data_IF_128262607733
#
_entry.id   IF_128262607733
#
_cell.length_a   1.000
_cell.length_b   1.000
_cell.length_c   1.000
_cell.angle_alpha   90.00
_cell.angle_beta   90.00
_cell.angle_gamma   90.00
#
_symmetry.space_group_name_H-M   'P 1'
#
loop_
_entity.id
_entity.type
_entity.pdbx_description
1 polymer ?
#
# COMPACT_ATOMS: atom_id res chain seq x y z
N UNK A 1 16.81 -13.38 -0.90
CA UNK A 1 16.15 -13.45 0.29
C UNK A 1 15.64 -12.50 0.77
N UNK A 2 14.68 -11.52 0.87
CA UNK A 2 14.64 -10.50 1.74
C UNK A 2 14.66 -10.98 3.12
N UNK A 3 14.85 -10.04 4.22
CA UNK A 3 15.02 -10.26 5.41
C UNK A 3 13.63 -9.74 6.19
N UNK A 4 13.33 -10.31 7.53
CA UNK A 4 11.54 -9.53 8.01
C UNK A 4 11.79 -8.24 8.02
N UNK A 5 13.56 -7.56 8.38
CA UNK A 5 13.48 -6.21 9.12
C UNK A 5 12.92 -5.19 7.41
N UNK A 6 13.38 -5.75 6.38
CA UNK A 6 13.27 -5.34 5.11
C UNK A 6 12.04 -5.69 4.49
N UNK A 7 11.25 -6.41 4.61
CA UNK A 7 9.53 -6.77 4.75
C UNK A 7 8.73 -5.73 5.59
N UNK A 8 9.28 -5.49 6.90
CA UNK A 8 8.64 -4.41 7.66
C UNK A 8 9.03 -3.47 7.37
N UNK A 9 10.26 -3.14 6.97
CA UNK A 9 10.07 -1.51 6.41
C UNK A 9 9.38 -1.09 5.16
N UNK A 10 9.30 -2.41 3.97
CA UNK A 10 8.83 -1.85 2.93
C UNK A 10 7.70 -1.78 3.72
N UNK A 11 6.62 -2.82 4.10
CA UNK A 11 5.13 -2.79 4.58
C UNK A 11 5.14 -0.63 4.77
N UNK A 12 6.05 -0.74 5.57
CA UNK A 12 5.79 0.97 6.38
C UNK A 12 5.63 1.70 5.48
N UNK A 13 6.93 1.41 4.45
CA UNK A 13 6.87 2.55 3.15
C UNK A 13 5.45 2.69 2.25
N UNK A 14 4.53 1.16 2.20
CA UNK A 14 3.58 0.59 1.50
C UNK A 14 2.46 1.45 2.06
N UNK A 15 2.01 1.73 3.47
CA UNK A 15 1.22 2.60 4.13
C UNK A 15 1.51 3.54 4.33
N UNK A 16 2.53 4.41 4.22
CA UNK A 16 2.78 5.87 4.07
C UNK A 16 2.10 6.12 2.84
N UNK A 17 2.67 5.31 1.43
CA UNK A 17 1.93 5.66 0.62
C UNK A 17 0.47 5.48 0.34
N UNK A 18 0.06 4.61 0.51
CA UNK A 18 -1.31 4.26 0.67
C UNK A 18 -1.96 5.52 1.32
N UNK A 19 -1.53 6.06 2.70
CA UNK A 19 -2.16 7.34 2.98
C UNK A 19 -2.09 8.54 2.23
N UNK A 20 -0.88 8.71 1.23
CA UNK A 20 -0.88 10.02 0.29
C UNK A 20 -2.03 9.11 -0.46
N UNK A 21 -2.36 8.37 -1.18
CA UNK A 21 -3.05 7.87 -2.33
C UNK A 21 -4.30 8.29 -1.65
N UNK A 22 -4.41 8.12 0.00
CA UNK A 22 -6.17 8.33 -0.05
C UNK A 22 -6.16 9.79 0.07
N UNK A 23 -5.32 11.04 0.75
CA UNK A 23 -5.51 12.18 0.15
C UNK A 23 -5.76 13.08 -1.31
N UNK A 24 -5.04 11.89 -2.50
CA UNK A 24 -5.32 12.56 -3.47
C UNK A 24 -6.41 11.89 -3.96
N UNK A 25 -7.26 11.08 -3.52
CA UNK A 25 -8.16 10.48 -4.20
C UNK A 25 -9.57 12.03 -3.13
N UNK A 26 -9.07 11.85 -2.07
CA UNK A 26 -9.84 12.98 -1.72
C UNK A 26 -10.30 13.92 -2.46
N UNK A 27 -8.81 14.67 -2.44
CA UNK A 27 -9.21 16.03 -3.15
C UNK A 27 -9.15 16.32 -4.78
N UNK A 28 -9.31 15.03 -5.59
CA UNK A 28 -9.39 14.31 -6.74
C UNK A 28 -10.77 14.54 -6.85
N UNK A 29 -12.09 14.24 -5.91
CA UNK A 29 -13.34 13.68 -5.32
C UNK A 29 -13.90 15.38 -5.16
N UNK A 30 -13.05 16.16 -4.47
CA UNK A 30 -13.30 17.57 -4.22
C UNK A 30 -13.40 18.05 -5.37
N UNK A 31 -12.13 18.56 -5.95
CA UNK A 31 -11.96 19.43 -7.05
C UNK A 31 -13.05 18.46 -8.58
N UNK A 32 -13.90 17.19 -8.84
CA UNK A 32 -14.36 17.02 -9.52
C UNK A 32 -13.01 16.06 -10.87
N UNK A 33 -12.01 15.83 -10.72
CA UNK A 33 -11.10 15.53 -11.44
C UNK A 33 -11.69 14.17 -12.17
N UNK A 34 -11.35 14.02 -14.05
CA UNK A 34 -11.12 13.13 -14.46
C UNK A 34 -10.64 11.52 -14.03
N UNK A 35 -9.45 12.15 -13.72
CA UNK A 35 -8.38 11.05 -13.44
C UNK A 35 -8.80 10.28 -11.91
N UNK A 36 -9.36 10.45 -11.45
CA UNK A 36 -10.06 9.94 -10.32
C UNK A 36 -9.83 8.76 -9.93
N UNK A 37 -10.85 7.77 -11.24
CA UNK A 37 -10.36 6.17 -11.44
C UNK A 37 -8.98 6.00 -11.34
N UNK A 38 -7.92 6.77 -11.72
CA UNK A 38 -6.75 6.20 -11.99
C UNK A 38 -5.85 6.55 -10.33
N UNK A 39 -6.21 7.49 -9.73
CA UNK A 39 -5.92 7.86 -8.48
C UNK A 39 -6.26 6.37 -7.29
N UNK A 40 -7.51 6.36 -8.08
CA UNK A 40 -8.06 4.60 -7.29
C UNK A 40 -7.35 3.51 -7.52
N UNK A 41 -7.08 3.12 -8.58
CA UNK A 41 -6.74 2.05 -8.62
C UNK A 41 -5.01 1.96 -8.26
N UNK A 42 -4.13 3.17 -8.34
CA UNK A 42 -2.75 4.05 -7.38
C UNK A 42 -2.89 2.83 -6.49
N UNK A 43 -3.80 3.44 -5.86
CA UNK A 43 -4.46 3.00 -4.11
C UNK A 43 -4.23 1.66 -4.34
N UNK A 44 -5.21 0.96 -4.87
CA UNK A 44 -5.79 -0.43 -4.51
C UNK A 44 -4.23 -1.39 -5.27
N UNK A 45 -3.20 -0.90 -6.02
CA UNK A 45 -1.87 -1.53 -6.22
C UNK A 45 -1.04 -1.41 -5.06
N UNK A 46 -0.89 -0.59 -4.26
CA UNK A 46 -0.31 0.21 -3.13
C UNK A 46 -0.78 -1.43 -2.11
N UNK A 47 -2.08 -1.18 -1.64
CA UNK A 47 -2.90 -1.89 -0.85
C UNK A 47 -2.59 -3.29 -1.08
N UNK A 48 -2.68 -4.29 -2.63
CA UNK A 48 -2.62 -5.26 -2.76
C UNK A 48 -1.09 -5.56 -2.54
N UNK A 49 -0.18 -5.05 -2.74
CA UNK A 49 1.36 -5.13 -2.77
C UNK A 49 1.74 -4.96 -0.84
N UNK A 50 0.72 -4.25 -0.32
CA UNK A 50 0.90 -4.10 1.24
C UNK A 50 0.38 -5.68 1.62
N UNK A 51 -0.48 -5.65 1.48
CA UNK A 51 -1.32 -7.24 2.13
C UNK A 51 -0.75 -8.43 1.67
N UNK A 52 0.13 -8.35 0.61
CA UNK A 52 0.84 -9.51 -0.12
C UNK A 52 1.80 -9.68 1.09
N UNK A 53 2.62 -8.57 1.29
CA UNK A 53 3.82 -8.97 1.70
C UNK A 53 3.53 -8.71 3.70
N UNK A 54 2.22 -8.19 4.15
CA UNK A 54 1.89 -8.90 5.44
C UNK A 54 1.57 -10.29 5.73
N UNK A 55 1.08 -10.86 4.85
CA UNK A 55 0.81 -12.32 4.54
C UNK A 55 2.27 -13.17 4.75
N UNK A 56 3.45 -12.86 3.56
CA UNK A 56 4.72 -13.20 3.59
C UNK A 56 5.46 -13.04 5.12
N UNK A 57 5.44 -12.05 5.57
CA UNK A 57 5.62 -11.52 7.01
C UNK A 57 5.06 -13.27 8.45
N UNK A 58 3.84 -12.67 7.89
CA UNK A 58 3.21 -13.78 8.90
C UNK A 58 3.72 -15.33 8.88
N UNK A 59 3.82 -15.49 7.63
CA UNK A 59 4.24 -16.98 7.09
C UNK A 59 5.85 -17.04 7.82
N UNK A 60 6.65 -16.07 6.97
CA UNK A 60 8.04 -16.32 7.91
C UNK A 60 7.97 -16.61 9.77
N UNK A 61 7.45 -15.51 10.48
CA UNK A 61 7.25 -15.30 11.70
C UNK A 61 6.37 -16.51 11.90
N UNK A 62 5.60 -16.76 11.61
CA UNK A 62 4.95 -18.51 11.75
C UNK A 62 6.35 -19.79 12.02
N UNK A 63 7.05 -19.57 10.87
CA UNK A 63 8.07 -20.72 11.42
C UNK A 63 9.02 -20.83 12.55
N UNK A 64 9.17 -19.69 13.28
CA UNK A 64 9.96 -19.20 14.23
C UNK A 64 9.21 -20.06 15.52
#
# INVERSE_FOLDING_TARGET
MRSKKEIREEIARLKALEAQAAEDIEEAINEGSKYLDIYIQIANAFQDKRITLEWVLNEKEAEL
#
